data_IF_451163706972
#
_entry.id   IF_451163706972
#
_cell.length_a   1.000
_cell.length_b   1.000
_cell.length_c   1.000
_cell.angle_alpha   90.00
_cell.angle_beta   90.00
_cell.angle_gamma   90.00
#
_symmetry.space_group_name_H-M   'P 1'
#
loop_
_entity.id
_entity.type
_entity.pdbx_description
1 polymer ?
#
# COMPACT_ATOMS: atom_id res chain seq x y z
N UNK A 1 -10.12 1.99 12.43
CA UNK A 1 -8.53 2.49 12.34
C UNK A 1 -8.86 2.43 10.63
N UNK A 2 -7.56 2.66 10.13
CA UNK A 2 -7.57 2.98 8.57
C UNK A 2 -7.33 1.43 8.18
N UNK A 3 -6.38 0.88 8.81
CA UNK A 3 -6.54 -0.44 8.72
C UNK A 3 -7.43 -1.92 8.33
N UNK A 4 -8.43 -1.19 9.09
CA UNK A 4 -9.60 -1.96 9.34
C UNK A 4 -10.25 -1.57 8.42
N UNK A 5 -10.39 -0.41 8.12
CA UNK A 5 -11.30 0.29 6.75
C UNK A 5 -10.89 -0.12 5.35
N UNK A 6 -9.28 -0.50 5.13
CA UNK A 6 -8.62 -0.77 3.91
C UNK A 6 -8.55 -2.30 3.33
N UNK A 7 -8.60 -3.27 5.00
CA UNK A 7 -9.28 -4.44 4.33
C UNK A 7 -10.54 -5.00 4.17
N UNK A 8 -11.77 -4.10 4.73
CA UNK A 8 -13.35 -3.57 4.29
C UNK A 8 -13.56 -3.72 3.13
N UNK A 9 -12.68 -2.33 2.82
CA UNK A 9 -12.92 -1.50 1.28
C UNK A 9 -12.22 -2.83 -0.03
N UNK A 10 -11.27 -3.21 0.42
CA UNK A 10 -10.79 -4.40 -0.62
C UNK A 10 -11.30 -5.80 -0.47
N UNK A 11 -12.62 -5.41 0.23
CA UNK A 11 -13.21 -6.91 0.35
C UNK A 11 -12.80 -8.05 0.80
N UNK A 12 -11.49 -8.31 2.08
CA UNK A 12 -10.80 -8.94 2.70
C UNK A 12 -12.23 -10.37 3.15
N UNK A 13 -13.18 -10.04 3.61
CA UNK A 13 -14.45 -10.88 4.20
C UNK A 13 -14.95 -11.50 3.27
N UNK A 14 -15.09 -11.49 1.94
CA UNK A 14 -15.49 -12.08 0.75
C UNK A 14 -14.61 -13.60 0.80
N UNK A 15 -13.88 -13.94 1.61
CA UNK A 15 -13.02 -15.21 1.89
C UNK A 15 -12.29 -15.84 0.42
N UNK A 16 -11.40 -15.74 0.42
CA UNK A 16 -10.70 -16.87 -0.69
C UNK A 16 -9.01 -17.04 -0.34
N UNK A 17 -8.44 -18.12 -0.79
CA UNK A 17 -7.30 -18.39 -0.82
C UNK A 17 -6.14 -16.45 -0.69
N UNK A 18 -6.05 -15.73 -0.20
CA UNK A 18 -5.59 -14.95 -0.83
C UNK A 18 -4.28 -14.56 -0.36
N UNK A 19 -3.08 -14.13 -1.10
CA UNK A 19 -1.74 -13.99 -1.06
C UNK A 19 -1.67 -12.39 -1.00
N UNK A 20 -1.08 -12.32 -0.19
CA UNK A 20 -1.34 -10.72 0.18
C UNK A 20 0.69 -10.04 0.30
N UNK A 21 0.54 -9.04 -0.21
CA UNK A 21 2.21 -8.59 -0.27
C UNK A 21 2.03 -6.77 0.31
N UNK A 22 3.02 -7.01 1.84
CA UNK A 22 2.75 -5.93 2.48
C UNK A 22 4.00 -5.11 1.82
N UNK A 23 4.37 -4.21 1.18
CA UNK A 23 5.32 -3.35 0.68
C UNK A 23 5.37 -2.13 1.98
N UNK A 24 6.69 -1.78 2.26
CA UNK A 24 6.95 -0.85 3.42
C UNK A 24 6.14 -1.82 4.64
N UNK A 25 6.17 -2.40 5.41
CA UNK A 25 4.79 -2.98 5.76
C UNK A 25 5.11 -1.96 7.36
N UNK A 26 6.21 -1.66 7.85
CA UNK A 26 6.43 -0.68 8.84
C UNK A 26 5.83 -1.93 10.46
N UNK A 27 5.00 -1.39 11.46
CA UNK A 27 4.44 -1.94 12.24
C UNK A 27 3.77 -3.50 11.78
N UNK A 28 3.34 -3.06 10.51
CA UNK A 28 2.72 -5.08 9.81
C UNK A 28 1.25 -4.82 10.03
N UNK A 29 0.47 -3.53 10.19
CA UNK A 29 -0.99 -3.79 10.98
C UNK A 29 -1.49 -3.69 9.72
N UNK A 30 -1.61 -3.55 8.90
CA UNK A 30 -2.60 -3.32 7.32
C UNK A 30 -2.65 -4.49 7.06
N UNK A 31 -1.46 -5.05 6.33
CA UNK A 31 -1.64 -6.57 6.40
C UNK A 31 -2.05 -7.68 7.43
N UNK A 32 -1.98 -7.40 8.91
CA UNK A 32 -2.59 -7.89 9.57
C UNK A 32 -3.90 -8.16 9.88
N UNK A 33 -4.53 -6.54 9.87
CA UNK A 33 -5.81 -6.03 9.62
C UNK A 33 -6.80 -7.15 8.40
N UNK A 34 -5.95 -7.52 7.46
CA UNK A 34 -6.74 -8.62 5.86
C UNK A 34 -6.73 -9.58 6.46
N UNK A 35 -5.36 -10.46 7.67
CA UNK A 35 -5.19 -11.53 8.02
C UNK A 35 -6.68 -11.92 8.98
N UNK A 36 -6.96 -11.05 10.22
CA UNK A 36 -7.82 -10.93 10.59
C UNK A 36 -9.34 -11.05 10.17
N UNK A 37 -9.29 -10.38 9.03
CA UNK A 37 -11.00 -10.18 7.72
C UNK A 37 -10.96 -11.54 7.18
N UNK A 38 -9.22 -12.17 6.50
CA UNK A 38 -9.54 -12.98 5.94
C UNK A 38 -8.67 -14.04 6.65
N UNK A 39 -9.29 -15.23 7.23
CA UNK A 39 -9.22 -16.01 7.60
C UNK A 39 -7.78 -17.06 6.83
N UNK A 40 -8.36 -16.93 6.04
CA UNK A 40 -7.22 -17.99 4.68
C UNK A 40 -6.17 -16.96 3.91
N UNK A 41 -6.19 -15.72 4.19
CA UNK A 41 -5.22 -15.11 3.29
C UNK A 41 -3.57 -15.37 4.12
N UNK A 42 -2.83 -15.03 3.58
CA UNK A 42 -1.53 -15.51 3.79
C UNK A 42 -0.64 -14.20 3.31
N UNK A 43 0.06 -13.15 4.50
CA UNK A 43 0.70 -12.24 4.25
C UNK A 43 1.78 -12.28 4.16
N UNK A 44 3.07 -11.67 3.28
CA UNK A 44 4.24 -11.32 2.72
C UNK A 44 4.19 -9.62 3.36
N UNK A 45 4.73 -9.55 4.53
CA UNK A 45 5.41 -8.76 5.15
C UNK A 45 6.82 -8.21 4.42
N UNK A 46 7.05 -6.98 3.46
CA UNK A 46 8.45 -6.53 2.96
C UNK A 46 9.04 -5.01 3.90
N UNK A 47 9.99 -5.37 4.26
CA UNK A 47 10.90 -4.03 4.89
C UNK A 47 12.24 -4.68 5.42
N UNK A 48 12.81 -3.39 6.28
CA UNK A 48 14.04 -3.74 6.51
C UNK A 48 13.98 -4.91 7.68
N UNK A 49 15.13 -5.56 7.94
CA UNK A 49 15.25 -6.88 8.98
C UNK A 49 14.72 -5.95 10.25
N UNK A 50 15.25 -4.79 10.72
CA UNK A 50 14.65 -4.21 12.09
C UNK A 50 13.87 -3.52 12.41
N UNK A 51 12.87 -3.10 11.32
CA UNK A 51 11.24 -2.90 11.03
C UNK A 51 10.47 -4.07 11.13
N UNK A 52 10.85 -5.46 10.15
CA UNK A 52 10.27 -6.36 10.52
C UNK A 52 10.20 -7.21 11.45
N UNK A 53 10.90 -6.68 12.97
CA UNK A 53 11.02 -7.40 14.15
C UNK A 53 9.66 -7.16 14.54
N UNK A 54 9.01 -5.94 14.68
CA UNK A 54 8.07 -5.01 15.04
C UNK A 54 7.39 -5.60 14.34
N UNK A 55 6.79 -5.89 13.02
CA UNK A 55 5.64 -6.08 12.74
C UNK A 55 5.26 -7.68 13.31
N UNK A 56 6.73 -8.44 13.01
CA UNK A 56 6.50 -9.94 13.71
C UNK A 56 5.58 -10.19 14.89
N UNK A 57 6.24 -9.22 15.93
CA UNK A 57 5.56 -9.28 17.05
C UNK A 57 4.31 -8.90 17.16
N UNK A 58 3.64 -7.71 16.09
CA UNK A 58 2.20 -7.38 16.16
C UNK A 58 1.70 -8.42 15.70
N UNK A 59 2.20 -9.40 14.76
CA UNK A 59 1.34 -10.85 14.07
C UNK A 59 1.46 -11.68 14.88
N UNK A 60 2.19 -11.89 16.19
CA UNK A 60 2.25 -12.69 17.36
C UNK A 60 1.21 -12.47 18.06
N UNK A 61 0.70 -11.20 18.52
CA UNK A 61 -0.17 -10.87 19.59
C UNK A 61 -1.48 -10.74 18.44
N UNK A 62 -1.47 -10.78 17.08
CA UNK A 62 -2.65 -11.13 16.34
C UNK A 62 -3.32 -12.41 16.48
N UNK A 63 -2.49 -13.16 16.72
CA UNK A 63 -2.46 -14.74 16.62
C UNK A 63 -2.63 -15.12 14.80
N UNK A 64 -2.05 -14.19 14.23
CA UNK A 64 -1.68 -14.67 12.38
C UNK A 64 -0.22 -15.07 12.18
N UNK A 65 0.86 -15.30 13.18
CA UNK A 65 2.05 -15.64 12.96
C UNK A 65 2.35 -16.98 12.09
N UNK A 66 1.49 -17.87 11.91
CA UNK A 66 1.18 -19.06 10.93
C UNK A 66 1.22 -19.00 9.41
N UNK A 67 0.35 -17.68 9.39
CA UNK A 67 -0.04 -16.80 7.96
C UNK A 67 0.84 -15.68 7.91
N UNK A 68 2.01 -15.48 8.28
CA UNK A 68 2.26 -14.29 8.57
C UNK A 68 4.04 -14.96 8.29
N UNK A 69 4.24 -14.47 6.96
CA UNK A 69 5.82 -14.45 6.47
C UNK A 69 7.00 -12.97 6.04
N UNK A 70 8.03 -13.00 5.81
CA UNK A 70 8.49 -11.54 5.88
C UNK A 70 9.77 -11.84 4.55
N UNK A 71 9.39 -10.75 3.80
CA UNK A 71 11.10 -10.75 2.78
C UNK A 71 11.84 -9.58 3.72
N UNK A 72 12.94 -9.67 3.66
CA UNK A 72 13.84 -8.80 4.14
C UNK A 72 14.25 -7.74 3.03
N UNK A 73 14.64 -6.11 2.56
CA UNK A 73 15.20 -5.52 1.80
C UNK A 73 14.60 -4.31 1.55
N UNK A 74 15.17 -3.74 0.55
CA UNK A 74 14.21 -2.72 -0.42
C UNK A 74 13.41 -3.46 -1.01
N UNK A 75 12.56 -1.87 -1.19
CA UNK A 75 11.32 -2.73 -2.03
C UNK A 75 11.44 -2.38 -3.30
N UNK A 76 12.65 -1.52 -3.56
CA UNK A 76 13.27 -1.59 -5.12
C UNK A 76 13.71 -3.00 -6.01
N UNK A 77 14.30 -3.52 -4.72
CA UNK A 77 16.11 -4.23 -5.00
C UNK A 77 15.25 -5.81 -4.58
N UNK A 78 14.68 -6.34 -3.68
CA UNK A 78 13.87 -7.48 -3.52
C UNK A 78 13.05 -8.12 -4.11
N UNK A 79 13.57 -9.48 -4.29
CA UNK A 79 12.02 -9.82 -5.42
C UNK A 79 11.20 -10.18 -4.54
N UNK A 80 10.24 -9.45 -5.14
CA UNK A 80 8.91 -9.57 -4.54
C UNK A 80 8.52 -10.87 -4.68
N UNK A 81 8.38 -12.01 -6.02
CA UNK A 81 7.93 -12.93 -5.94
C UNK A 81 6.51 -12.67 -6.94
N UNK A 82 6.02 -13.62 -7.17
CA UNK A 82 4.59 -13.62 -7.69
C UNK A 82 3.65 -14.12 -7.10
N UNK A 83 1.88 -14.01 -7.69
CA UNK A 83 0.83 -14.33 -7.48
C UNK A 83 0.32 -13.89 -6.30
N UNK A 84 -0.16 -12.41 -6.22
CA UNK A 84 0.04 -11.89 -5.24
C UNK A 84 -1.95 -11.45 -5.46
N UNK A 85 -2.91 -11.77 -5.00
CA UNK A 85 -4.34 -11.22 -4.74
C UNK A 85 -4.80 -9.82 -4.65
N UNK A 86 -3.28 -9.34 -3.45
CA UNK A 86 -3.60 -7.81 -3.03
C UNK A 86 -2.23 -7.37 -2.72
N UNK A 87 -1.94 -6.32 -3.02
CA UNK A 87 -0.28 -5.72 -2.62
C UNK A 87 -1.05 -4.35 -2.29
N UNK A 88 -0.83 -4.38 -0.51
CA UNK A 88 -0.80 -3.07 0.10
C UNK A 88 0.96 -1.72 -0.31
N UNK A 89 0.18 -0.96 -0.44
CA UNK A 89 1.21 -0.22 -0.88
C UNK A 89 0.72 1.57 -0.08
N UNK A 90 1.18 1.36 1.69
CA UNK A 90 0.46 2.11 2.54
C UNK A 90 1.63 3.14 2.96
N UNK A 91 1.61 4.62 2.24
CA UNK A 91 2.36 5.58 2.98
C UNK A 91 3.87 5.61 2.42
N UNK A 92 3.51 5.30 1.06
CA UNK A 92 4.91 5.05 0.67
C UNK A 92 5.50 5.99 -0.87
N UNK A 93 4.49 6.02 -1.72
CA UNK A 93 4.98 6.53 -2.75
C UNK A 93 4.98 8.25 -2.55
N UNK A 94 4.49 8.55 -1.48
CA UNK A 94 5.00 10.32 -1.19
C UNK A 94 6.27 10.16 -0.90
N UNK A 95 7.23 9.49 -0.78
CA UNK A 95 8.73 9.46 -1.01
C UNK A 95 9.17 10.00 -2.19
N UNK A 96 9.07 9.52 -2.70
CA UNK A 96 9.71 9.54 -4.04
C UNK A 96 9.03 10.47 -5.24
N UNK A 97 9.59 10.66 -6.31
CA UNK A 97 9.10 11.28 -7.59
C UNK A 97 8.49 9.90 -8.01
N UNK A 98 7.94 10.95 -9.21
CA UNK A 98 7.00 10.29 -10.25
C UNK A 98 7.32 8.84 -11.52
N UNK A 99 9.00 9.44 -11.79
CA UNK A 99 9.85 7.76 -12.19
C UNK A 99 9.84 6.98 -11.84
N UNK A 100 10.11 6.85 -10.16
CA UNK A 100 10.54 6.01 -9.64
C UNK A 100 9.48 5.28 -8.67
N UNK A 101 8.37 6.07 -8.63
CA UNK A 101 6.95 5.45 -8.33
C UNK A 101 6.86 4.74 -9.35
N UNK A 102 6.95 5.10 -10.45
CA UNK A 102 6.49 4.30 -12.16
C UNK A 102 6.84 2.97 -11.79
N UNK A 103 8.33 3.05 -12.03
CA UNK A 103 9.53 1.69 -11.83
C UNK A 103 8.85 0.86 -10.34
N UNK A 104 8.55 1.08 -9.35
CA UNK A 104 8.24 0.11 -8.72
C UNK A 104 6.62 0.10 -8.91
N UNK A 105 5.95 0.58 -9.27
CA UNK A 105 4.62 0.07 -9.65
C UNK A 105 4.52 -0.80 -10.94
N UNK A 106 5.59 -0.89 -11.91
CA UNK A 106 5.79 -2.14 -13.08
C UNK A 106 6.23 -2.89 -12.33
N UNK A 107 6.60 -3.08 -10.85
CA UNK A 107 7.41 -3.95 -10.43
C UNK A 107 6.64 -4.86 -9.62
N UNK A 108 5.41 -4.06 -9.48
CA UNK A 108 3.98 -4.16 -8.46
C UNK A 108 2.81 -4.78 -9.24
N UNK A 109 3.10 -4.33 -10.98
CA UNK A 109 2.32 -4.81 -11.45
C UNK A 109 2.49 -6.26 -12.07
N UNK A 110 3.78 -6.33 -12.50
CA UNK A 110 4.25 -8.16 -12.25
C UNK A 110 4.26 -9.15 -11.59
N UNK A 111 4.13 -8.62 -10.07
CA UNK A 111 4.19 -9.45 -8.77
C UNK A 111 2.44 -10.12 -8.89
N UNK A 112 1.46 -9.07 -9.40
CA UNK A 112 0.19 -9.28 -9.05
C UNK A 112 -0.46 -10.60 -10.22
N UNK A 113 -1.24 -11.23 -9.71
CA UNK A 113 -2.68 -12.00 -10.66
C UNK A 113 -2.78 -11.43 -11.52
N UNK A 114 -3.27 -11.65 -12.70
CA UNK A 114 -4.22 -11.18 -13.64
C UNK A 114 -4.97 -10.21 -13.02
N UNK A 115 -6.29 -10.72 -11.93
CA UNK A 115 -7.23 -10.32 -11.79
C UNK A 115 -7.08 -9.61 -10.22
N UNK A 116 -5.66 -9.39 -9.87
CA UNK A 116 -4.93 -9.02 -8.81
C UNK A 116 -5.07 -7.38 -8.91
N UNK A 117 -5.15 -7.33 -7.18
CA UNK A 117 -5.21 -5.51 -7.22
C UNK A 117 -3.79 -4.98 -6.12
N UNK A 118 -3.91 -3.79 -6.27
CA UNK A 118 -3.07 -3.02 -5.34
C UNK A 118 -3.99 -1.78 -4.64
N UNK A 119 -3.99 -1.50 -3.21
CA UNK A 119 -4.72 -0.81 -2.78
C UNK A 119 -3.57 -0.07 -2.00
N UNK A 120 -3.64 1.31 -2.53
CA UNK A 120 -2.70 2.84 -1.92
C UNK A 120 -3.22 3.31 -0.87
N UNK A 121 -2.41 3.49 0.09
CA UNK A 121 -2.94 4.41 1.21
C UNK A 121 -2.15 6.08 0.93
N UNK A 122 -2.60 7.06 0.52
CA UNK A 122 -2.10 8.46 0.38
C UNK A 122 -2.63 9.55 0.91
N UNK A 123 -2.47 10.78 1.43
CA UNK A 123 -2.52 12.07 1.34
C UNK A 123 -2.57 12.60 -0.10
N UNK A 124 -4.21 12.82 -0.20
CA UNK A 124 -3.91 12.95 -1.23
C UNK A 124 -4.89 14.58 -1.81
N UNK A 125 -4.24 15.25 -2.22
CA UNK A 125 -4.90 16.96 -2.53
C UNK A 125 -5.57 16.89 -3.62
N UNK A 126 -6.43 17.40 -3.88
CA UNK A 126 -7.59 18.24 -4.56
C UNK A 126 -6.25 18.92 -6.07
N UNK A 127 -7.12 19.09 -7.04
CA UNK A 127 -6.12 19.51 -8.19
C UNK A 127 -5.72 21.33 -8.07
N UNK A 128 -6.14 21.53 -7.09
CA UNK A 128 -5.84 22.91 -6.88
C UNK A 128 -4.54 22.81 -5.66
N UNK A 129 -3.96 22.09 -5.45
CA UNK A 129 -2.64 21.36 -4.33
C UNK A 129 -3.53 22.35 -2.79
N UNK A 130 -4.25 23.47 -2.64
CA UNK A 130 -4.22 24.10 -1.33
C UNK A 130 -5.84 23.24 -0.61
N UNK A 131 -6.62 22.83 -1.13
CA UNK A 131 -7.61 21.68 -0.38
C UNK A 131 -7.60 20.28 -0.44
N UNK A 132 -8.33 19.32 0.07
CA UNK A 132 -8.06 19.82 1.56
C UNK A 132 -7.25 19.88 2.17
N UNK A 133 -6.99 20.71 3.56
CA UNK A 133 -5.74 21.80 4.12
C UNK A 133 -4.76 21.04 4.37
N UNK A 134 -4.90 19.45 5.17
CA UNK A 134 -3.90 18.54 5.77
C UNK A 134 -3.08 17.56 4.32
N UNK A 135 -4.02 17.13 3.48
CA UNK A 135 -3.12 16.75 2.77
C UNK A 135 -2.58 17.57 1.85
N UNK A 136 -2.48 18.71 1.53
CA UNK A 136 -2.44 19.91 0.88
C UNK A 136 -0.82 20.42 1.65
N UNK A 137 -0.88 20.28 3.14
CA UNK A 137 0.02 20.91 3.75
C UNK A 137 1.02 19.54 3.87
N UNK A 138 0.61 18.16 3.33
CA UNK A 138 1.72 17.10 3.63
C UNK A 138 2.50 17.50 2.51
N UNK A 139 2.20 18.08 1.32
CA UNK A 139 3.24 18.29 0.40
C UNK A 139 4.56 18.54 0.82
N UNK A 140 4.35 20.06 1.69
CA UNK A 140 5.83 20.92 2.54
C UNK A 140 5.93 20.33 3.29
N UNK A 141 5.60 19.16 4.44
CA UNK A 141 6.36 18.15 4.51
C UNK A 141 7.29 17.53 3.75
N UNK A 142 6.64 16.62 2.86
CA UNK A 142 7.47 15.97 1.86
C UNK A 142 8.70 16.84 1.31
N UNK A 143 8.24 17.87 0.67
CA UNK A 143 9.37 18.81 0.41
C UNK A 143 10.73 19.27 1.56
N UNK A 144 10.25 19.11 2.92
CA UNK A 144 11.22 19.56 3.66
C UNK A 144 11.90 18.11 4.11
N UNK A 145 11.63 17.10 3.68
CA UNK A 145 11.87 15.83 4.49
C UNK A 145 12.85 14.89 3.73
N UNK A 146 12.18 14.86 2.36
CA UNK A 146 12.36 13.81 1.33
C UNK A 146 13.41 14.79 -0.08
N UNK A 147 14.22 13.75 -0.66
CA UNK A 147 14.58 14.63 -1.42
C UNK A 147 13.85 14.75 -3.10
N UNK A 148 12.99 14.07 -3.12
CA UNK A 148 12.10 14.03 -4.41
C UNK A 148 10.41 13.56 -3.69
N UNK A 149 10.05 13.82 -2.51
CA UNK A 149 8.42 13.54 -2.32
C UNK A 149 7.73 14.33 -2.31
N UNK A 150 6.13 13.84 -2.97
CA UNK A 150 5.34 14.82 -2.30
C UNK A 150 4.00 14.36 -2.37
N UNK A 151 3.08 14.94 -2.12
CA UNK A 151 1.67 14.46 -1.96
C UNK A 151 0.86 14.96 -3.65
N UNK A 152 0.49 13.81 -3.89
CA UNK A 152 -0.13 13.49 -5.26
C UNK A 152 -1.47 13.55 -5.16
N UNK A 153 -1.92 14.41 -6.19
CA UNK A 153 -2.96 14.46 -6.97
C UNK A 153 -4.00 13.27 -6.96
N UNK A 154 -5.27 13.06 -7.31
CA UNK A 154 -5.87 11.72 -7.79
C UNK A 154 -5.34 11.19 -9.73
N UNK A 155 -5.40 12.50 -10.37
CA UNK A 155 -5.02 12.36 -11.55
C UNK A 155 -3.45 12.04 -11.79
N UNK A 156 -2.25 12.58 -10.81
CA UNK A 156 -1.03 12.30 -10.87
C UNK A 156 -1.03 10.86 -10.37
N UNK A 157 -1.20 10.15 -9.36
CA UNK A 157 -1.39 9.24 -9.17
C UNK A 157 -2.32 7.78 -10.09
N UNK A 158 -3.53 8.10 -10.31
CA UNK A 158 -4.08 7.53 -11.88
C UNK A 158 -3.05 7.35 -13.03
N UNK A 159 -2.62 8.57 -13.44
CA UNK A 159 -1.46 8.98 -14.43
C UNK A 159 -0.10 7.90 -14.20
N UNK A 160 0.54 7.43 -12.94
CA UNK A 160 1.42 7.03 -12.47
C UNK A 160 0.60 5.18 -12.32
N UNK A 161 -0.19 5.05 -12.04
CA UNK A 161 -1.08 3.85 -12.32
C UNK A 161 -0.67 2.87 -13.88
N UNK A 162 -1.44 3.79 -14.23
CA UNK A 162 -1.97 4.05 -15.93
C UNK A 162 -0.71 3.41 -16.57
N UNK A 163 0.60 4.52 -16.75
CA UNK A 163 1.51 4.21 -17.28
C UNK A 163 2.87 2.75 -16.79
N UNK A 164 2.58 2.38 -15.14
CA UNK A 164 2.68 1.18 -14.95
C UNK A 164 1.73 0.13 -15.29
N UNK A 165 0.60 -0.02 -15.85
CA UNK A 165 0.07 -0.75 -17.04
C UNK A 165 -1.38 -1.14 -16.07
N UNK A 166 -1.48 -0.45 -15.11
CA UNK A 166 -3.14 -0.60 -14.28
C UNK A 166 -3.97 -0.01 -15.12
N UNK A 167 -4.79 -0.82 -16.54
CA UNK A 167 -6.10 -0.08 -16.80
C UNK A 167 -7.31 1.05 -15.58
N UNK A 168 -7.29 0.73 -14.95
CA UNK A 168 -8.66 1.34 -13.66
C UNK A 168 -8.31 1.30 -12.44
N UNK A 169 -7.95 2.43 -11.94
CA UNK A 169 -8.03 2.54 -10.51
C UNK A 169 -8.91 3.57 -10.47
N UNK A 170 -9.92 2.96 -8.63
CA UNK A 170 -11.06 4.10 -7.45
C UNK A 170 -10.15 4.66 -6.49
N UNK A 171 -10.76 5.62 -6.58
CA UNK A 171 -9.93 6.69 -4.97
C UNK A 171 -11.15 6.40 -3.98
N UNK A 172 -11.13 6.29 -3.07
CA UNK A 172 -11.80 5.88 -2.08
C UNK A 172 -11.64 7.20 -0.65
N UNK A 173 -12.54 7.77 -0.46
CA UNK A 173 -12.55 8.58 0.95
C UNK A 173 -12.65 7.46 2.09
N UNK A 174 -11.50 7.57 2.96
CA UNK A 174 -11.70 6.48 4.22
C UNK A 174 -12.14 7.63 5.57
N UNK A 175 -13.33 6.92 6.03
CA UNK A 175 -13.95 7.66 7.10
C UNK A 175 -12.79 8.82 8.50
N UNK A 176 -12.99 9.30 8.97
CA UNK A 176 -12.50 10.11 10.29
C UNK A 176 -10.53 9.66 9.23
N UNK A 177 -10.23 9.66 8.39
CA UNK A 177 -8.95 9.49 8.22
C UNK A 177 -8.24 11.15 6.84
N UNK A 178 -7.61 11.61 6.99
CA UNK A 178 -7.25 12.69 5.97
C UNK A 178 -6.51 12.34 4.71
N UNK A 179 -6.64 10.89 4.54
CA UNK A 179 -6.09 10.16 4.11
C UNK A 179 -6.91 9.65 3.18
N UNK A 180 -6.80 8.84 1.66
CA UNK A 180 -7.45 8.56 0.80
C UNK A 180 -6.85 6.61 0.36
N UNK A 181 -7.69 6.15 -0.09
CA UNK A 181 -7.49 4.89 -0.46
C UNK A 181 -7.13 5.00 -2.24
N UNK A 182 -6.39 4.43 -3.02
CA UNK A 182 -6.61 4.30 -4.12
C UNK A 182 -7.01 2.59 -4.20
N UNK A 183 -7.47 2.01 -5.15
CA UNK A 183 -7.62 0.81 -5.64
C UNK A 183 -7.24 0.77 -7.05
N UNK A 184 -6.20 -0.25 -7.28
CA UNK A 184 -6.08 -0.25 -8.88
C UNK A 184 -5.79 -1.13 -9.03
N UNK A 185 -6.72 -1.73 -10.53
CA UNK A 185 -6.64 -3.26 -10.99
C UNK A 185 -6.00 -3.95 -12.19
N UNK A 186 -5.30 -4.66 -11.94
CA UNK A 186 -4.14 -5.35 -13.29
C UNK A 186 -5.02 -5.75 -14.44
#
# INVERSE_FOLDING_TARGET
>A
MPAESIAKLVGAQAGGKWKVLDVAAGHGLFGIAVAKQNPQAQIVALDWANVLKVAAENAQKAGVTDRFRTITGSAFEADLGTGYDLILLTNFLHHFDIPTCEGLLRKVHKALKPDGRVATLEFVPNEDRVSPPVPAAFSMIMLAMTAHGDAYTSAELEGMFRNAGFPRSELHPLPASPQHLMISYK
#
